data_IF_855161302093
#
_entry.id   IF_855161302093
#
_cell.length_a   1.000
_cell.length_b   1.000
_cell.length_c   1.000
_cell.angle_alpha   90.00
_cell.angle_beta   90.00
_cell.angle_gamma   90.00
#
_symmetry.space_group_name_H-M   'P 1'
#
loop_
_entity.id
_entity.type
_entity.pdbx_description
1 polymer ?
#
# COMPACT_ATOMS: atom_id res chain seq x y z
N UNK A 1 -9.08 -14.53 -8.06
CA UNK A 1 -8.24 -13.88 -8.80
C UNK A 1 -7.59 -14.85 -10.08
N UNK A 2 -7.63 -14.36 -11.03
CA UNK A 2 -6.76 -14.95 -12.51
C UNK A 2 -5.67 -13.89 -12.76
N UNK A 3 -4.73 -14.18 -12.03
CA UNK A 3 -3.42 -14.06 -12.27
C UNK A 3 -1.97 -15.12 -12.67
N UNK A 4 -1.54 -14.92 -13.27
CA UNK A 4 -0.57 -16.27 -13.24
C UNK A 4 0.54 -16.26 -12.04
N UNK A 5 0.11 -14.97 -10.85
CA UNK A 5 1.20 -15.26 -10.03
C UNK A 5 1.01 -15.81 -8.93
N UNK A 6 1.67 -16.67 -8.34
CA UNK A 6 1.27 -17.19 -6.77
C UNK A 6 1.20 -17.09 -5.84
N UNK A 7 0.25 -17.08 -5.37
CA UNK A 7 0.08 -16.69 -3.74
C UNK A 7 0.89 -17.38 -2.67
N UNK A 8 1.56 -16.57 -2.13
CA UNK A 8 2.32 -17.03 -0.70
C UNK A 8 2.01 -16.91 0.24
N UNK A 9 1.88 -17.71 1.13
CA UNK A 9 1.82 -17.54 2.84
C UNK A 9 2.51 -17.88 3.61
N UNK A 10 3.00 -16.27 4.49
CA UNK A 10 4.64 -16.44 5.09
C UNK A 10 4.15 -15.81 6.46
N UNK A 11 4.68 -16.12 7.16
CA UNK A 11 5.27 -14.98 8.12
C UNK A 11 6.66 -14.18 8.38
N UNK A 12 5.66 -12.94 8.70
CA UNK A 12 6.86 -11.42 8.43
C UNK A 12 7.13 -10.85 9.76
N UNK A 13 8.17 -9.59 9.42
CA UNK A 13 8.24 -9.03 11.03
C UNK A 13 6.65 -8.16 11.57
N UNK A 14 5.58 -7.46 10.57
CA UNK A 14 4.67 -7.71 11.44
C UNK A 14 3.59 -8.78 11.31
N UNK A 15 4.10 -9.95 11.23
CA UNK A 15 3.12 -11.51 11.64
C UNK A 15 2.31 -11.84 10.10
N UNK A 16 1.81 -13.00 10.31
CA UNK A 16 1.40 -13.67 9.04
C UNK A 16 0.88 -12.59 7.64
N UNK A 17 0.51 -13.34 6.78
CA UNK A 17 0.44 -12.72 5.51
C UNK A 17 0.16 -13.60 4.29
N UNK A 18 -0.71 -13.14 3.36
CA UNK A 18 -0.47 -13.33 2.12
C UNK A 18 -0.13 -12.34 1.00
N UNK A 19 0.69 -12.76 0.27
CA UNK A 19 1.10 -11.71 -0.90
C UNK A 19 1.09 -12.43 -2.10
N UNK A 20 0.59 -11.70 -3.20
CA UNK A 20 0.22 -11.95 -4.62
C UNK A 20 -0.10 -10.81 -5.40
N UNK A 21 1.01 -10.65 -6.29
CA UNK A 21 1.20 -9.61 -7.14
C UNK A 21 1.72 -8.44 -6.97
N UNK A 22 2.77 -7.75 -5.56
CA UNK A 22 2.59 -6.68 -5.08
C UNK A 22 1.77 -6.43 -4.09
N UNK A 23 0.27 -7.31 -3.66
CA UNK A 23 -0.68 -7.17 -2.85
C UNK A 23 -0.26 -8.12 -1.69
N UNK A 24 -0.13 -7.48 -0.69
CA UNK A 24 -0.06 -8.11 1.27
C UNK A 24 -1.20 -7.72 1.68
N UNK A 25 -1.92 -8.96 1.96
CA UNK A 25 -2.81 -9.19 3.06
C UNK A 25 -2.42 -9.92 4.10
N UNK A 26 -2.45 -8.81 5.49
CA UNK A 26 -2.00 -9.64 6.65
C UNK A 26 -3.37 -10.60 6.96
N UNK A 27 -2.87 -11.61 7.68
CA UNK A 27 -3.79 -12.92 8.24
C UNK A 27 -3.68 -12.11 9.89
N UNK A 28 -5.17 -11.94 9.86
CA UNK A 28 -5.44 -11.50 11.61
C UNK A 28 -6.77 -12.60 11.48
N UNK A 29 -6.80 -13.35 13.13
CA UNK A 29 -7.61 -14.27 13.16
C UNK A 29 -6.62 -15.67 13.35
N UNK A 30 -7.51 -17.13 13.24
CA UNK A 30 -7.64 -18.43 13.37
C UNK A 30 -5.90 -18.69 11.70
N UNK A 31 -6.38 -17.66 11.20
CA UNK A 31 -6.03 -18.18 9.43
C UNK A 31 -4.52 -18.13 9.75
N UNK A 32 -3.78 -19.18 9.63
CA UNK A 32 -2.70 -19.88 9.83
C UNK A 32 -1.84 -20.16 8.45
N UNK A 33 -0.99 -19.30 8.16
CA UNK A 33 -0.05 -19.33 7.44
C UNK A 33 0.13 -20.83 6.18
N UNK A 34 0.44 -21.34 7.66
CA UNK A 34 0.85 -22.96 7.23
C UNK A 34 -0.11 -23.77 7.09
N UNK A 35 -1.27 -23.11 7.07
CA UNK A 35 -2.75 -24.21 7.30
C UNK A 35 -4.07 -23.50 6.04
N UNK A 36 -3.46 -22.45 5.94
CA UNK A 36 -4.23 -21.67 5.16
C UNK A 36 -5.05 -22.35 3.51
N UNK A 37 -6.00 -22.43 3.14
CA UNK A 37 -6.42 -22.98 2.09
C UNK A 37 -6.38 -22.08 0.95
N UNK A 38 -6.18 -22.24 -0.51
CA UNK A 38 -6.21 -21.58 -1.59
C UNK A 38 -7.14 -20.34 -1.88
N UNK A 39 -8.48 -21.59 -1.73
CA UNK A 39 -10.27 -20.71 -1.18
C UNK A 39 -9.73 -19.95 -0.49
N UNK A 40 -9.63 -19.74 0.71
CA UNK A 40 -9.82 -19.08 1.76
C UNK A 40 -8.77 -17.27 1.53
N UNK A 41 -7.60 -18.07 0.61
CA UNK A 41 -6.97 -16.81 0.33
C UNK A 41 -7.66 -16.00 -0.69
N UNK A 42 -8.25 -16.78 -1.46
CA UNK A 42 -9.00 -16.14 -2.23
C UNK A 42 -10.18 -15.18 -1.41
N UNK A 43 -11.22 -15.92 -0.54
CA UNK A 43 -11.67 -14.64 -0.52
C UNK A 43 -11.19 -13.35 0.27
N UNK A 44 -10.03 -14.03 1.32
CA UNK A 44 -9.28 -12.74 1.48
C UNK A 44 -8.95 -11.47 0.59
N UNK A 45 -8.77 -11.92 -0.37
CA UNK A 45 -8.41 -11.52 -1.66
C UNK A 45 -9.44 -10.38 -2.40
N UNK A 46 -10.44 -11.22 -1.82
CA UNK A 46 -11.89 -10.61 -2.77
C UNK A 46 -12.14 -9.28 -1.68
N UNK A 47 -12.02 -9.12 -0.61
CA UNK A 47 -12.06 -8.39 0.28
C UNK A 47 -11.23 -7.41 -0.10
N UNK A 48 -12.14 -5.55 0.17
CA UNK A 48 -11.37 -4.58 -0.16
C UNK A 48 -9.78 -4.09 0.33
N UNK A 49 -9.05 -3.34 -0.06
CA UNK A 49 -7.47 -3.84 0.80
C UNK A 49 -7.85 -2.44 2.27
N UNK A 50 -7.86 -3.50 3.40
CA UNK A 50 -8.03 -2.69 4.12
C UNK A 50 -6.98 -1.42 4.57
N UNK A 51 -6.76 0.20 4.16
CA UNK A 51 -6.11 1.08 4.92
C UNK A 51 -5.96 1.21 6.57
N UNK A 52 -4.66 1.15 6.71
CA UNK A 52 -4.19 1.57 8.13
C UNK A 52 -4.88 2.52 8.73
N UNK A 53 -5.69 1.89 9.93
CA UNK A 53 -6.58 2.91 10.78
C UNK A 53 -5.91 4.10 11.23
N UNK A 54 -6.72 5.46 10.59
CA UNK A 54 -6.33 6.48 10.66
C UNK A 54 -5.15 7.24 9.68
N UNK A 55 -5.62 6.56 8.78
CA UNK A 55 -4.55 6.85 7.35
C UNK A 55 -6.24 7.17 6.57
N UNK A 56 -6.43 8.32 6.01
CA UNK A 56 -7.42 8.83 4.75
C UNK A 56 -6.52 8.94 3.38
N UNK A 57 -7.33 8.54 2.39
CA UNK A 57 -6.39 9.01 0.76
C UNK A 57 -7.14 10.20 0.71
N UNK A 58 -6.13 10.91 0.75
CA UNK A 58 -6.22 12.11 -0.04
C UNK A 58 -6.47 12.68 -1.27
N UNK A 59 -5.58 12.06 -1.69
CA UNK A 59 -5.30 12.28 -3.36
C UNK A 59 -4.90 11.26 -4.12
N UNK A 60 -5.37 10.90 -5.24
CA UNK A 60 -4.37 9.70 -6.08
C UNK A 60 -3.99 10.71 -6.98
N UNK A 61 -2.57 10.57 -7.48
CA UNK A 61 -1.79 11.53 -8.32
C UNK A 61 -1.71 10.12 -9.71
N UNK A 62 -1.88 9.11 -9.33
CA UNK A 62 -1.61 8.28 -10.88
C UNK A 62 -0.07 7.48 -10.48
N UNK A 63 0.28 6.98 -11.40
CA UNK A 63 1.43 5.87 -12.11
C UNK A 63 2.77 6.78 -12.46
N UNK A 64 3.74 6.37 -11.44
CA UNK A 64 5.04 7.40 -11.86
C UNK A 64 5.34 6.96 -12.81
N UNK A 65 5.89 7.76 -13.78
CA UNK A 65 6.19 7.42 -15.06
C UNK A 65 7.87 6.86 -15.35
N UNK A 66 8.58 7.18 -14.04
CA UNK A 66 9.90 6.29 -14.06
C UNK A 66 9.35 4.92 -13.71
N UNK A 67 9.13 4.54 -12.47
CA UNK A 67 8.82 3.61 -11.73
C UNK A 67 7.78 2.46 -12.27
N UNK A 68 7.23 2.95 -12.74
CA UNK A 68 5.48 2.26 -12.68
C UNK A 68 4.59 2.18 -12.01
N UNK A 69 5.39 2.75 -10.70
CA UNK A 69 4.17 2.19 -9.09
C UNK A 69 3.35 3.92 -8.94
N UNK A 70 1.77 3.37 -8.72
CA UNK A 70 1.32 4.09 -8.21
C UNK A 70 1.94 5.13 -7.05
N UNK A 71 1.45 6.76 -7.10
CA UNK A 71 1.42 7.24 -6.42
C UNK A 71 0.57 8.10 -5.70
N UNK A 72 0.44 7.67 -3.72
CA UNK A 72 -0.70 8.53 -3.63
C UNK A 72 -0.52 9.60 -1.90
N UNK A 73 -1.02 10.36 -2.10
CA UNK A 73 -1.04 11.09 -0.88
C UNK A 73 -2.59 11.09 0.22
N UNK A 74 -1.35 10.44 1.26
CA UNK A 74 -2.28 10.11 2.71
C UNK A 74 -2.06 11.28 3.35
N UNK A 75 -3.41 11.09 4.24
CA UNK A 75 -3.46 12.10 5.41
C UNK A 75 -3.18 11.27 6.64
N UNK A 76 -2.59 11.53 7.98
CA UNK A 76 -2.36 10.66 8.70
C UNK A 76 -2.45 11.91 9.91
N UNK A 77 -2.74 11.20 11.50
CA UNK A 77 -2.61 11.95 12.50
C UNK A 77 -1.24 13.01 12.77
N UNK A 78 -0.18 12.15 11.80
CA UNK A 78 1.14 12.65 12.04
C UNK A 78 1.52 13.61 11.03
N UNK A 79 0.08 14.28 10.06
CA UNK A 79 0.54 14.91 9.00
C UNK A 79 0.47 13.94 7.58
N UNK A 80 0.39 15.06 6.87
CA UNK A 80 0.05 14.05 5.38
C UNK A 80 1.74 13.91 4.44
N UNK A 81 1.63 12.61 3.84
CA UNK A 81 2.45 12.05 3.56
C UNK A 81 2.45 11.39 2.15
N UNK A 82 3.38 11.20 0.96
CA UNK A 82 3.35 10.59 0.28
C UNK A 82 3.59 8.98 -0.02
N UNK A 83 2.74 8.35 -0.84
CA UNK A 83 3.32 6.95 -0.90
C UNK A 83 3.23 6.10 -2.42
N UNK A 84 4.68 5.55 -2.63
CA UNK A 84 5.22 4.89 -3.79
C UNK A 84 5.04 3.65 -3.46
N UNK A 85 4.45 3.10 -3.73
CA UNK A 85 4.50 1.56 -3.28
C UNK A 85 4.84 1.00 -1.56
N UNK A 86 6.00 0.76 -1.61
CA UNK A 86 6.27 0.46 0.28
C UNK A 86 7.27 1.98 0.37
N UNK A 87 7.57 2.63 -0.36
CA UNK A 87 8.20 4.29 0.32
C UNK A 87 7.08 4.95 0.58
N UNK A 88 7.49 5.25 2.08
CA UNK A 88 6.57 6.55 2.37
C UNK A 88 7.68 8.19 2.51
N UNK A 89 7.32 8.70 2.37
CA UNK A 89 8.16 10.46 2.71
C UNK A 89 6.56 11.22 3.02
N UNK A 90 6.96 11.64 4.00
CA UNK A 90 6.40 12.96 4.93
C UNK A 90 6.19 14.43 4.16
N UNK A 91 5.54 15.30 4.17
CA UNK A 91 4.91 16.44 3.01
C UNK A 91 5.20 17.24 3.85
N UNK A 92 6.05 18.28 3.74
CA UNK A 92 6.24 19.69 5.13
C UNK A 92 4.66 20.42 5.09
N UNK A 93 4.33 20.49 6.16
CA UNK A 93 3.16 20.93 6.16
C UNK A 93 2.88 22.77 5.78
N UNK A 94 4.16 23.37 4.83
CA UNK A 94 4.55 24.48 4.61
C UNK A 94 3.76 24.12 2.73
N UNK A 95 3.12 22.97 2.43
CA UNK A 95 2.91 22.54 1.11
C UNK A 95 1.25 22.42 0.86
N UNK A 96 0.75 23.06 0.32
CA UNK A 96 -0.47 23.11 0.06
C UNK A 96 -1.03 21.71 -0.76
N UNK A 97 -2.18 20.99 -0.40
CA UNK A 97 -3.04 19.82 -1.10
C UNK A 97 -2.95 20.19 -2.38
N UNK A 98 -3.60 21.40 -3.02
CA UNK A 98 -3.43 21.53 -4.49
C UNK A 98 -2.16 21.57 -5.28
N UNK A 99 -1.21 21.98 -4.56
CA UNK A 99 0.02 21.89 -5.10
C UNK A 99 0.95 20.96 -5.22
N UNK A 100 0.22 19.23 -4.66
CA UNK A 100 0.54 18.43 -4.48
C UNK A 100 0.22 17.78 -6.04
N UNK A 101 0.93 18.11 -6.97
CA UNK A 101 0.67 16.78 -8.57
C UNK A 101 1.63 16.19 -8.47
N UNK A 102 1.48 15.16 -9.70
CA UNK A 102 2.56 14.13 -9.50
C UNK A 102 3.95 14.43 -9.69
N UNK A 103 4.52 15.66 -10.29
CA UNK A 103 6.07 16.21 -10.18
C UNK A 103 6.50 16.26 -9.21
N UNK A 104 5.81 17.02 -8.54
CA UNK A 104 6.10 17.97 -7.46
C UNK A 104 6.32 16.51 -6.03
N UNK A 105 5.33 15.71 -6.13
CA UNK A 105 5.30 14.41 -5.66
C UNK A 105 6.58 13.67 -5.99
N UNK A 106 7.38 13.68 -7.35
CA UNK A 106 8.14 12.87 -7.63
C UNK A 106 9.54 13.22 -7.05
N UNK A 107 9.45 14.78 -7.16
CA UNK A 107 11.08 15.55 -6.64
C UNK A 107 10.80 15.16 -5.29
N UNK A 108 9.76 14.95 -4.74
CA UNK A 108 10.37 15.26 -3.29
C UNK A 108 10.75 13.63 -2.94
N UNK A 109 10.25 12.66 -3.71
CA UNK A 109 10.57 11.38 -3.57
C UNK A 109 11.70 10.73 -4.26
N UNK A 110 12.59 11.80 -4.75
CA UNK A 110 13.76 11.33 -5.11
C UNK A 110 14.67 12.06 -4.02
N UNK A 111 14.69 13.11 -3.18
CA UNK A 111 15.24 13.73 -1.95
C UNK A 111 15.43 13.07 -0.98
N UNK A 112 14.29 12.01 -0.28
CA UNK A 112 14.46 11.05 0.34
C UNK A 112 14.40 9.43 0.18
#
# INVERSE_FOLDING_TARGET
PISSEPIIANTGQYGPYLAHAGDFRSLKNDDDPYTITYERALEIYAKPKQMRKGETLLKELGVNPVTKKVVNVFESKSGRYLRKGFKRLSIPETIKTEDITLEVAIELLKQG
#
